data_IF_969647502596
#
_entry.id   IF_969647502596
#
_cell.length_a   1.000
_cell.length_b   1.000
_cell.length_c   1.000
_cell.angle_alpha   90.00
_cell.angle_beta   90.00
_cell.angle_gamma   90.00
#
_symmetry.space_group_name_H-M   'P 1'
#
loop_
_entity.id
_entity.type
_entity.pdbx_description
1 polymer ?
#
# COMPACT_ATOMS: atom_id res chain seq x y z
N UNK A 1 -14.16 -2.51 30.96
CA UNK A 1 -13.12 -4.37 30.22
C UNK A 1 -13.09 -3.95 28.84
N UNK A 2 -11.48 -4.01 28.76
CA UNK A 2 -10.90 -3.69 27.17
C UNK A 2 -11.04 -5.47 26.80
N UNK A 3 -11.43 -6.30 27.16
CA UNK A 3 -11.81 -7.94 26.34
C UNK A 3 -12.23 -8.78 27.02
N UNK A 4 -13.13 -9.24 26.20
CA UNK A 4 -14.00 -10.54 26.60
C UNK A 4 -13.31 -12.04 26.19
N UNK A 5 -13.66 -12.67 27.15
CA UNK A 5 -13.00 -14.36 27.19
C UNK A 5 -14.17 -14.57 26.57
N UNK A 6 -13.61 -15.40 25.23
CA UNK A 6 -14.44 -16.21 24.38
C UNK A 6 -14.01 -18.00 25.06
N UNK A 7 -14.59 -19.00 24.69
CA UNK A 7 -14.24 -20.46 25.18
C UNK A 7 -12.99 -20.89 24.54
N UNK A 8 -12.69 -20.16 23.48
CA UNK A 8 -11.15 -20.60 22.90
C UNK A 8 -10.65 -19.11 22.08
N UNK A 9 -9.86 -18.37 23.38
CA UNK A 9 -9.05 -17.03 23.41
C UNK A 9 -10.11 -15.61 23.83
N UNK A 10 -9.55 -14.68 23.17
CA UNK A 10 -10.47 -13.40 23.61
C UNK A 10 -10.42 -12.07 22.77
N UNK A 11 -10.99 -11.43 22.61
CA UNK A 11 -11.77 -10.62 21.53
C UNK A 11 -11.83 -9.02 22.60
N UNK A 12 -11.16 -8.07 21.85
CA UNK A 12 -11.35 -6.88 21.94
C UNK A 12 -12.97 -6.54 22.19
N UNK A 13 -13.18 -5.49 23.33
CA UNK A 13 -14.25 -4.95 23.55
C UNK A 13 -14.23 -3.60 22.58
N UNK A 14 -15.41 -2.89 22.01
CA UNK A 14 -14.96 -1.84 21.86
C UNK A 14 -14.18 -0.33 22.56
N UNK A 15 -14.08 -0.76 23.42
CA UNK A 15 -13.32 0.31 24.48
C UNK A 15 -11.85 -0.19 24.27
N UNK A 16 -11.91 -1.90 24.58
CA UNK A 16 -10.16 -2.17 23.81
C UNK A 16 -9.85 -1.86 22.72
N UNK A 17 -10.60 -1.71 21.46
CA UNK A 17 -9.96 -1.56 20.33
C UNK A 17 -9.53 -0.09 20.30
N UNK A 18 -10.50 0.85 20.90
CA UNK A 18 -10.43 2.44 21.06
C UNK A 18 -8.97 2.49 21.84
N UNK A 19 -8.81 1.86 22.70
CA UNK A 19 -7.55 1.92 23.53
C UNK A 19 -6.28 1.33 22.70
N UNK A 20 -6.39 0.05 22.18
CA UNK A 20 -5.24 -0.57 21.00
C UNK A 20 -4.79 0.99 20.57
N UNK A 21 -5.63 1.84 19.64
CA UNK A 21 -4.90 2.66 18.72
C UNK A 21 -4.02 3.09 19.46
N UNK A 22 -4.07 3.80 20.61
CA UNK A 22 -3.60 4.70 21.69
C UNK A 22 -2.33 3.96 22.17
N UNK A 23 -2.30 2.64 22.75
CA UNK A 23 -1.25 2.47 23.32
C UNK A 23 -0.52 1.61 21.92
N UNK A 24 -0.36 1.68 20.88
CA UNK A 24 0.09 1.28 19.71
C UNK A 24 0.86 2.55 19.37
N UNK A 25 0.71 4.22 19.76
CA UNK A 25 1.16 5.01 19.51
C UNK A 25 2.06 5.37 20.50
N UNK A 26 1.69 4.64 22.01
CA UNK A 26 2.40 5.23 23.40
C UNK A 26 3.72 4.21 23.07
N UNK A 27 3.65 2.94 22.82
CA UNK A 27 4.89 1.93 22.42
C UNK A 27 5.09 2.78 21.70
N UNK A 28 5.09 2.93 20.68
CA UNK A 28 5.89 3.47 19.17
C UNK A 28 6.57 4.49 19.86
N UNK A 29 6.37 5.76 20.39
CA UNK A 29 6.80 7.04 20.76
C UNK A 29 7.95 6.44 22.08
N UNK A 30 7.65 5.25 22.58
CA UNK A 30 8.93 4.86 23.83
C UNK A 30 9.72 4.06 23.25
N UNK A 31 9.49 3.40 21.77
CA UNK A 31 10.43 3.21 21.17
C UNK A 31 11.53 4.19 20.42
N UNK A 32 10.89 4.97 20.10
CA UNK A 32 11.68 6.02 19.28
C UNK A 32 12.82 7.14 20.64
N UNK A 33 11.74 7.18 21.83
CA UNK A 33 12.43 7.58 22.80
C UNK A 33 13.77 6.98 22.77
N UNK A 34 13.61 5.15 23.28
CA UNK A 34 15.04 4.54 23.00
C UNK A 34 15.77 4.97 22.70
N UNK A 35 15.13 4.79 21.04
CA UNK A 35 16.38 4.98 20.03
C UNK A 35 17.25 6.29 19.85
N UNK A 36 16.35 7.37 20.38
CA UNK A 36 16.62 8.58 20.42
C UNK A 36 17.98 8.60 21.46
N UNK A 37 17.84 8.36 22.30
CA UNK A 37 18.81 7.97 23.93
C UNK A 37 20.12 6.85 23.61
N UNK A 38 19.67 5.68 22.74
CA UNK A 38 20.63 4.93 22.07
C UNK A 38 21.37 6.04 21.11
N UNK A 39 20.99 6.80 20.21
CA UNK A 39 22.11 7.79 19.83
C UNK A 39 22.94 8.63 19.93
N UNK A 40 22.27 9.10 21.24
CA UNK A 40 23.21 10.05 21.69
C UNK A 40 23.94 9.27 22.90
N UNK A 41 24.00 8.09 23.06
CA UNK A 41 24.74 7.10 23.80
C UNK A 41 26.05 6.95 22.48
N UNK A 42 26.09 7.52 21.50
CA UNK A 42 27.34 7.15 20.44
C UNK A 42 26.78 5.42 19.84
N UNK A 43 25.79 5.27 20.41
CA UNK A 43 25.41 3.68 19.63
C UNK A 43 24.54 4.24 18.15
N UNK A 44 25.04 4.33 16.88
CA UNK A 44 24.92 4.58 15.78
C UNK A 44 24.13 3.47 15.33
N UNK A 45 23.05 2.91 15.94
CA UNK A 45 22.60 1.80 15.55
C UNK A 45 20.93 2.05 16.18
N UNK A 46 19.74 1.72 14.98
CA UNK A 46 18.29 1.61 15.29
C UNK A 46 17.90 0.79 14.26
N UNK A 47 16.53 0.84 14.26
CA UNK A 47 15.62 -0.10 13.24
C UNK A 47 15.02 1.24 12.22
N UNK A 48 14.95 0.63 11.03
CA UNK A 48 14.21 1.14 10.12
C UNK A 48 12.64 0.67 9.56
N UNK A 49 11.59 0.40 9.77
CA UNK A 49 10.32 0.14 9.42
C UNK A 49 10.17 0.29 8.25
N UNK A 50 10.36 -0.34 6.72
CA UNK A 50 9.98 0.20 5.83
C UNK A 50 8.66 -0.51 5.55
N UNK A 51 7.78 -0.16 5.07
CA UNK A 51 6.33 -0.73 4.07
C UNK A 51 6.28 -0.67 2.96
N UNK A 52 6.22 -1.69 1.94
CA UNK A 52 5.90 -1.47 0.83
C UNK A 52 4.78 -2.48 0.15
N UNK A 53 3.70 -2.55 -1.07
CA UNK A 53 3.12 -3.30 -1.80
C UNK A 53 4.34 -4.18 -2.50
N UNK A 54 3.66 -5.78 -2.49
CA UNK A 54 4.21 -6.45 -3.06
C UNK A 54 4.97 -6.42 -4.27
N UNK A 55 4.34 -5.67 -5.30
CA UNK A 55 4.82 -5.43 -6.63
C UNK A 55 6.02 -4.47 -6.71
N UNK A 56 6.03 -3.36 -5.96
CA UNK A 56 7.15 -2.67 -5.76
C UNK A 56 8.11 -3.18 -5.10
N UNK A 57 8.06 -3.78 -3.90
CA UNK A 57 8.77 -4.55 -3.22
C UNK A 57 9.91 -5.61 -4.20
N UNK A 58 9.06 -6.50 -4.95
CA UNK A 58 9.75 -7.00 -5.80
C UNK A 58 10.62 -6.21 -7.34
N UNK A 59 10.06 -5.67 -7.25
CA UNK A 59 10.85 -4.58 -8.16
C UNK A 59 11.87 -3.90 -7.80
N UNK A 60 12.00 -3.32 -6.97
CA UNK A 60 13.10 -2.41 -6.42
C UNK A 60 13.50 -2.88 -4.71
N UNK A 61 13.00 -3.82 -4.49
CA UNK A 61 13.32 -4.41 -2.81
C UNK A 61 14.82 -4.63 -2.66
N UNK A 62 15.22 -5.95 -3.87
CA UNK A 62 16.59 -6.19 -3.32
C UNK A 62 17.86 -5.26 -3.50
N UNK A 63 17.66 -3.98 -4.83
CA UNK A 63 18.65 -2.68 -5.05
C UNK A 63 18.79 -2.26 -3.31
N UNK A 64 17.49 -1.73 -3.23
CA UNK A 64 17.08 -0.65 -2.17
C UNK A 64 17.88 -1.19 -0.70
N UNK A 65 17.68 -2.82 -0.25
CA UNK A 65 17.91 -3.48 1.08
C UNK A 65 19.89 -3.34 0.86
N UNK A 66 20.25 -3.75 -0.38
CA UNK A 66 21.32 -3.99 -0.56
C UNK A 66 22.47 -2.46 -0.59
N UNK A 67 21.41 -1.79 -1.00
CA UNK A 67 22.03 -0.66 -1.11
C UNK A 67 21.98 0.48 0.52
N UNK A 68 20.50 -0.23 1.23
CA UNK A 68 20.87 0.81 2.01
C UNK A 68 21.72 0.01 3.53
N UNK A 69 21.72 -1.58 3.60
CA UNK A 69 22.96 -1.91 4.20
C UNK A 69 24.16 -2.08 4.15
N UNK A 70 24.24 -1.21 2.87
CA UNK A 70 25.90 -1.07 2.81
C UNK A 70 26.30 0.39 3.27
N UNK A 71 25.25 1.11 3.09
CA UNK A 71 25.61 2.95 3.66
C UNK A 71 25.35 2.88 4.91
N UNK A 72 24.50 2.05 5.41
CA UNK A 72 23.95 2.15 7.26
C UNK A 72 24.40 0.86 7.58
N UNK A 73 25.72 0.36 8.06
CA UNK A 73 25.37 -0.78 7.86
C UNK A 73 25.22 -1.29 9.55
N UNK A 74 25.08 0.16 10.22
CA UNK A 74 24.54 -0.16 12.03
C UNK A 74 23.15 0.16 12.34
N UNK A 75 22.20 0.05 11.04
CA UNK A 75 20.89 0.78 10.74
C UNK A 75 20.35 -0.90 10.82
N UNK A 76 19.36 -1.23 11.43
CA UNK A 76 18.44 -2.80 10.86
C UNK A 76 17.45 -2.07 10.76
N UNK A 77 16.83 -2.88 8.83
CA UNK A 77 16.29 -2.46 8.60
C UNK A 77 14.96 -3.72 8.59
N UNK A 78 13.77 -3.40 8.47
CA UNK A 78 12.49 -3.96 8.63
C UNK A 78 11.95 -4.08 7.47
N UNK A 79 12.18 -4.93 6.28
CA UNK A 79 11.21 -4.73 5.28
C UNK A 79 9.47 -5.14 5.56
N UNK A 80 8.40 -4.62 5.28
CA UNK A 80 6.70 -4.88 5.50
C UNK A 80 6.38 -4.62 4.20
N UNK A 81 5.31 -6.16 4.37
CA UNK A 81 4.86 -6.25 2.70
C UNK A 81 3.25 -5.55 3.12
N UNK A 82 2.64 -4.60 2.67
CA UNK A 82 1.80 -3.62 2.91
C UNK A 82 1.11 -3.35 2.08
N UNK A 83 -0.26 -3.00 2.00
CA UNK A 83 -0.77 -2.21 0.94
C UNK A 83 -0.85 -1.11 1.27
N UNK A 84 -1.21 0.36 0.46
CA UNK A 84 -0.94 1.12 0.63
C UNK A 84 -1.48 1.71 1.28
N UNK A 85 -2.34 1.68 1.81
CA UNK A 85 -4.07 2.37 2.73
C UNK A 85 -3.05 1.53 4.02
N UNK A 86 -3.06 0.89 4.53
CA UNK A 86 -2.13 -0.12 5.46
C UNK A 86 -1.09 0.87 5.88
N UNK A 87 -0.20 0.81 5.25
CA UNK A 87 1.26 1.34 5.03
C UNK A 87 1.02 3.18 5.80
N UNK A 88 -0.19 3.49 5.05
CA UNK A 88 -0.34 5.11 5.54
C UNK A 88 -1.08 4.83 6.70
N UNK A 89 -1.44 4.10 7.74
CA UNK A 89 -2.22 3.97 8.76
C UNK A 89 -1.13 3.62 9.39
N UNK A 90 -0.79 2.75 9.06
CA UNK A 90 1.07 2.42 10.07
C UNK A 90 1.80 3.62 9.94
N UNK A 91 2.04 4.45 9.67
CA UNK A 91 3.33 5.79 9.41
C UNK A 91 2.04 6.53 10.58
N UNK A 92 1.12 7.38 10.25
CA UNK A 92 0.02 8.08 11.45
C UNK A 92 0.36 6.92 12.58
N UNK A 93 0.54 5.88 13.35
CA UNK A 93 0.51 4.78 14.30
C UNK A 93 1.85 4.62 14.80
N UNK A 94 3.23 5.45 13.73
CA UNK A 94 4.04 4.91 13.83
C UNK A 94 4.77 3.69 14.12
N UNK A 95 4.04 3.10 13.41
CA UNK A 95 4.29 1.51 13.12
C UNK A 95 5.39 1.22 11.93
N UNK A 96 5.28 1.76 11.44
CA UNK A 96 6.44 2.04 10.11
C UNK A 96 6.88 3.83 10.31
N UNK A 97 8.33 3.48 9.55
CA UNK A 97 9.44 4.82 9.63
C UNK A 97 8.64 5.66 8.18
N UNK A 98 9.13 4.80 6.98
CA UNK A 98 8.59 5.00 5.63
C UNK A 98 7.84 4.15 4.90
N UNK A 99 6.88 4.39 4.02
CA UNK A 99 6.18 3.82 3.35
C UNK A 99 5.87 4.36 1.76
N UNK A 100 6.63 3.13 1.09
CA UNK A 100 6.54 3.22 -0.58
C UNK A 100 5.11 3.01 -1.10
N UNK A 101 4.27 3.92 -1.46
CA UNK A 101 2.79 3.80 -2.08
C UNK A 101 2.87 4.43 -3.32
N UNK A 102 1.45 3.85 -4.45
CA UNK A 102 1.15 4.96 -5.71
C UNK A 102 -0.29 6.14 -5.38
N UNK A 103 -0.03 6.37 -6.34
CA UNK A 103 -1.42 6.84 -6.60
C UNK A 103 -1.59 7.50 -8.43
N UNK A 104 -3.22 7.26 -8.36
CA UNK A 104 -3.69 7.62 -9.91
C UNK A 104 -3.86 9.22 -9.81
N UNK A 105 -3.33 10.29 -9.01
CA UNK A 105 -3.28 11.58 -9.55
C UNK A 105 -3.75 12.00 -10.92
N UNK A 106 -2.80 11.41 -11.21
CA UNK A 106 -2.55 11.87 -13.19
C UNK A 106 -3.32 11.67 -14.11
N UNK A 107 -4.12 10.43 -13.57
CA UNK A 107 -5.11 9.95 -14.45
C UNK A 107 -6.95 10.80 -13.97
N UNK A 108 -6.83 11.77 -12.80
CA UNK A 108 -7.73 12.79 -12.37
C UNK A 108 -8.62 11.32 -11.30
N UNK A 109 -7.99 10.67 -11.30
CA UNK A 109 -8.66 9.27 -10.13
C UNK A 109 -8.83 10.26 -8.88
N UNK A 110 -8.37 10.92 -8.44
CA UNK A 110 -8.21 11.76 -7.21
C UNK A 110 -7.40 11.04 -5.99
N UNK A 111 -7.32 11.14 -5.12
CA UNK A 111 -6.77 10.37 -4.10
C UNK A 111 -7.89 9.76 -3.03
N UNK A 112 -8.24 8.72 -3.57
CA UNK A 112 -9.18 7.46 -3.28
C UNK A 112 -8.81 6.95 -2.03
N UNK A 113 -7.79 6.89 -0.94
CA UNK A 113 -7.27 6.04 -0.04
C UNK A 113 -7.92 6.61 1.18
N UNK A 114 -8.43 7.33 1.33
CA UNK A 114 -9.05 8.15 2.91
C UNK A 114 -10.63 9.06 2.18
N UNK A 115 -10.79 9.36 1.07
CA UNK A 115 -11.59 11.24 0.93
C UNK A 115 -11.35 11.96 1.74
N UNK A 116 -9.90 11.62 2.12
CA UNK A 116 -8.96 12.69 2.66
C UNK A 116 -7.92 13.51 1.07
N UNK A 117 -8.54 14.04 0.70
CA UNK A 117 -7.50 15.14 -0.20
C UNK A 117 -6.20 14.89 0.38
N UNK A 118 -5.43 15.66 -0.33
CA UNK A 118 -4.20 16.15 0.22
C UNK A 118 -4.00 17.20 0.59
N UNK A 119 -5.20 17.91 1.37
CA UNK A 119 -5.35 18.89 2.25
C UNK A 119 -5.08 18.30 3.79
N UNK A 120 -3.68 18.68 4.57
CA UNK A 120 -3.62 19.06 6.04
C UNK A 120 -3.78 17.97 6.73
N UNK A 121 -2.74 16.65 6.19
CA UNK A 121 -1.92 15.45 7.38
C UNK A 121 -1.08 16.19 7.19
N UNK A 122 -0.48 17.00 8.57
CA UNK A 122 0.57 17.75 8.67
C UNK A 122 1.39 16.23 9.75
N UNK A 123 0.79 15.23 9.34
CA UNK A 123 1.50 14.27 10.25
C UNK A 123 2.85 13.35 9.26
N UNK A 124 2.29 12.98 7.64
CA UNK A 124 2.54 12.38 6.96
C UNK A 124 3.34 13.53 5.35
N UNK A 125 4.92 13.38 4.96
CA UNK A 125 5.56 14.23 4.42
C UNK A 125 5.31 12.92 2.65
N UNK A 126 5.31 13.61 1.91
CA UNK A 126 5.15 12.64 0.66
C UNK A 126 6.14 12.95 -0.20
N UNK A 127 7.09 12.20 -0.82
CA UNK A 127 8.42 12.85 -1.70
C UNK A 127 7.74 11.72 -3.09
N UNK A 128 7.40 12.78 -4.51
CA UNK A 128 7.37 12.01 -5.70
C UNK A 128 9.01 11.42 -6.46
N UNK A 129 8.36 9.92 -6.47
CA UNK A 129 9.77 9.11 -6.67
C UNK A 129 10.12 9.21 -8.10
N UNK A 130 8.79 8.56 -8.94
CA UNK A 130 9.15 8.58 -10.00
C UNK A 130 7.22 7.89 -10.95
N UNK A 131 6.91 8.26 -11.73
CA UNK A 131 5.74 7.80 -12.65
C UNK A 131 5.86 6.17 -13.55
N UNK A 132 4.53 5.74 -12.42
CA UNK A 132 4.74 4.10 -12.69
C UNK A 132 3.72 4.58 -14.01
N UNK A 133 4.18 3.20 -15.13
CA UNK A 133 3.25 3.04 -16.39
C UNK A 133 2.29 2.42 -16.04
N UNK A 134 0.58 2.15 -16.18
CA UNK A 134 -0.24 0.98 -16.21
C UNK A 134 -0.50 0.30 -17.35
N UNK A 135 -0.65 -0.59 -17.41
CA UNK A 135 -0.66 -2.10 -18.25
C UNK A 135 -1.72 -2.55 -18.42
N UNK A 136 -2.22 -3.25 -19.28
CA UNK A 136 -4.01 -3.75 -19.11
C UNK A 136 -2.67 -5.27 -19.91
N UNK A 137 -3.34 -6.35 -19.14
CA UNK A 137 -3.08 -7.49 -19.64
C UNK A 137 -4.36 -8.14 -20.39
N UNK A 138 -4.25 -8.74 -21.36
CA UNK A 138 -5.14 -9.23 -22.44
C UNK A 138 -4.81 -10.46 -23.03
N UNK A 139 -5.69 -11.41 -23.42
CA UNK A 139 -5.35 -12.91 -23.82
C UNK A 139 -4.67 -12.64 -25.22
N UNK A 140 -3.92 -13.12 -25.64
CA UNK A 140 -2.89 -13.29 -26.57
C UNK A 140 -3.78 -13.35 -27.80
N UNK A 141 -4.51 -13.37 -28.18
CA UNK A 141 -5.95 -13.97 -29.29
C UNK A 141 -6.65 -12.36 -29.40
N UNK A 142 -6.81 -11.78 -27.76
CA UNK A 142 -7.24 -10.60 -27.71
C UNK A 142 -7.04 -9.33 -28.82
N UNK A 143 -7.95 -8.22 -29.47
CA UNK A 143 -7.75 -7.39 -30.45
C UNK A 143 -7.27 -6.13 -30.27
N UNK A 144 -7.67 -5.92 -28.63
CA UNK A 144 -6.69 -4.70 -28.29
C UNK A 144 -5.13 -5.56 -27.59
N UNK A 145 -4.67 -6.62 -27.71
CA UNK A 145 -3.38 -7.41 -27.38
C UNK A 145 -2.52 -6.88 -29.11
N UNK A 146 -3.03 -6.16 -29.73
CA UNK A 146 -2.25 -6.11 -31.12
C UNK A 146 -2.15 -4.09 -30.68
N UNK A 147 -2.56 -3.61 -30.09
CA UNK A 147 -2.22 -2.38 -29.67
C UNK A 147 -0.76 -1.88 -29.24
N UNK A 148 -0.36 -0.82 -29.02
CA UNK A 148 0.82 -0.38 -28.15
C UNK A 148 0.01 0.43 -27.00
N UNK A 149 -0.65 0.98 -27.32
CA UNK A 149 -1.73 2.05 -26.56
C UNK A 149 -2.74 2.04 -26.47
N UNK A 150 -3.56 1.54 -25.52
CA UNK A 150 -4.91 1.40 -24.94
C UNK A 150 -5.71 2.30 -24.53
N UNK A 151 -6.31 2.87 -24.60
CA UNK A 151 -7.53 3.99 -24.70
C UNK A 151 -8.19 3.30 -23.30
N UNK A 152 -8.19 4.16 -21.94
CA UNK A 152 -9.17 3.44 -21.01
C UNK A 152 -10.62 3.34 -21.91
N UNK A 153 -11.26 4.04 -22.45
CA UNK A 153 -12.86 3.92 -23.15
C UNK A 153 -12.74 2.51 -24.16
N UNK A 154 -11.60 2.08 -24.64
CA UNK A 154 -12.36 0.76 -25.38
C UNK A 154 -12.06 -0.54 -24.60
N UNK A 155 -11.89 0.09 -23.01
CA UNK A 155 -12.51 -1.52 -21.98
C UNK A 155 -13.85 -1.67 -21.01
N UNK A 156 -14.59 -0.39 -22.11
CA UNK A 156 -16.09 -0.11 -21.35
C UNK A 156 -16.26 -1.18 -21.67
N UNK A 157 -16.71 -2.10 -22.79
CA UNK A 157 -17.58 -3.58 -22.67
C UNK A 157 -16.33 -5.03 -22.35
N UNK A 158 -15.59 -4.79 -21.95
CA UNK A 158 -14.68 -5.83 -21.90
C UNK A 158 -14.70 -6.19 -19.72
N UNK A 159 -14.65 -7.49 -19.87
CA UNK A 159 -14.50 -7.80 -18.38
C UNK A 159 -13.37 -7.52 -17.69
N UNK A 160 -12.87 -7.45 -16.52
CA UNK A 160 -12.09 -6.66 -16.01
C UNK A 160 -11.76 -7.94 -14.84
N UNK A 161 -11.00 -8.33 -14.45
CA UNK A 161 -10.97 -9.55 -13.47
C UNK A 161 -9.93 -8.15 -12.28
N UNK A 162 -10.69 -8.53 -10.86
CA UNK A 162 -10.09 -7.76 -9.97
C UNK A 162 -10.73 -6.48 -8.92
N UNK A 163 -12.30 -7.34 -8.59
CA UNK A 163 -13.36 -6.55 -7.95
C UNK A 163 -12.71 -6.52 -6.85
N UNK A 164 -12.24 -6.43 -6.19
CA UNK A 164 -11.35 -6.17 -4.29
C UNK A 164 -9.59 -6.08 -4.35
N UNK A 165 -9.38 -5.41 -5.56
CA UNK A 165 -8.05 -4.65 -5.55
C UNK A 165 -7.91 -3.12 -4.91
N UNK A 166 -6.68 -3.13 -4.19
CA UNK A 166 -6.32 -1.69 -3.84
C UNK A 166 -6.63 -0.68 -5.00
N UNK A 167 -6.42 -0.92 -6.43
CA UNK A 167 -6.37 -0.31 -7.40
C UNK A 167 -7.82 -0.01 -8.23
N UNK A 168 -8.68 -1.08 -7.36
CA UNK A 168 -10.48 -0.69 -7.68
C UNK A 168 -10.80 0.28 -7.78
N UNK A 169 -11.10 1.03 -6.72
CA UNK A 169 -11.43 2.60 -6.62
C UNK A 169 -10.98 3.39 -7.73
N UNK A 170 -9.31 3.34 -7.53
CA UNK A 170 -9.16 4.51 -8.77
C UNK A 170 -9.04 4.37 -10.42
N UNK A 171 -9.40 3.01 -10.44
CA UNK A 171 -9.99 2.46 -11.92
C UNK A 171 -11.35 2.94 -12.55
N UNK A 172 -12.34 2.37 -11.80
CA UNK A 172 -13.96 3.05 -11.03
C UNK A 172 -13.67 4.13 -11.02
N UNK A 173 -12.75 5.32 -10.79
CA UNK A 173 -12.66 6.87 -10.95
C UNK A 173 -12.42 7.43 -12.35
N UNK A 174 -11.36 6.81 -12.77
CA UNK A 174 -10.62 7.05 -14.39
C UNK A 174 -11.97 6.47 -15.35
N UNK A 175 -12.41 5.44 -15.17
CA UNK A 175 -13.40 4.96 -16.42
C UNK A 175 -14.49 6.17 -15.76
N UNK A 176 -14.92 6.32 -14.56
CA UNK A 176 -15.94 7.47 -14.84
C UNK A 176 -15.63 9.00 -15.44
N UNK A 177 -14.69 9.25 -15.27
CA UNK A 177 -13.99 10.28 -15.83
C UNK A 177 -14.16 10.43 -17.48
N UNK A 178 -14.00 9.19 -18.34
CA UNK A 178 -14.41 8.70 -19.33
C UNK A 178 -15.60 8.13 -19.48
N UNK A 179 -16.93 8.61 -18.93
CA UNK A 179 -17.68 8.49 -18.79
C UNK A 179 -18.44 6.93 -19.02
N UNK A 180 -17.82 5.93 -18.50
CA UNK A 180 -18.59 4.70 -18.15
C UNK A 180 -18.42 4.24 -17.13
N UNK A 181 -19.28 3.08 -16.31
CA UNK A 181 -18.39 2.26 -15.53
C UNK A 181 -17.98 0.93 -15.39
N UNK A 182 -17.00 0.65 -15.67
CA UNK A 182 -16.57 -0.54 -15.63
C UNK A 182 -17.11 -2.12 -15.32
N UNK A 183 -17.48 -2.83 -16.05
CA UNK A 183 -17.26 -4.47 -16.09
C UNK A 183 -16.63 -5.33 -14.94
N UNK A 184 -15.95 -4.48 -13.23
CA UNK A 184 -15.44 -5.54 -12.56
C UNK A 184 -16.27 -6.66 -12.29
N UNK A 185 -15.35 -8.15 -12.64
CA UNK A 185 -15.72 -9.60 -12.91
C UNK A 185 -15.47 -9.81 -11.10
N UNK A 186 -16.10 -9.85 -10.27
CA UNK A 186 -16.09 -10.18 -8.44
C UNK A 186 -16.10 -11.88 -8.60
N UNK A 187 -15.68 -12.83 -9.36
CA UNK A 187 -15.97 -14.31 -9.66
C UNK A 187 -14.57 -14.70 -8.94
N UNK A 188 -13.19 -13.73 -8.74
CA UNK A 188 -12.06 -13.73 -8.39
C UNK A 188 -11.69 -12.30 -7.88
N UNK A 189 -10.76 -13.14 -6.65
CA UNK A 189 -10.42 -12.08 -6.03
C UNK A 189 -9.03 -12.40 -5.05
N UNK A 190 -7.98 -11.97 -6.04
CA UNK A 190 -6.52 -12.41 -5.50
C UNK A 190 -5.41 -10.93 -5.62
N UNK A 191 -4.53 -10.93 -5.06
CA UNK A 191 -3.91 -9.74 -5.11
C UNK A 191 -2.50 -11.06 -5.19
N UNK A 192 -2.21 -11.78 -5.61
CA UNK A 192 -1.37 -12.23 -6.52
C UNK A 192 -0.90 -12.39 -7.60
N UNK A 193 -0.44 -11.19 -8.35
CA UNK A 193 -0.13 -11.04 -9.61
C UNK A 193 0.05 -12.78 -10.71
N UNK A 194 1.11 -13.11 -10.55
CA UNK A 194 1.07 -14.32 -11.20
C UNK A 194 -0.12 -14.90 -11.38
N UNK A 195 -0.94 -15.17 -10.25
CA UNK A 195 -2.30 -15.98 -10.52
C UNK A 195 -3.34 -15.52 -11.01
N UNK A 196 -3.49 -14.11 -11.46
CA UNK A 196 -4.37 -13.42 -12.00
C UNK A 196 -3.59 -13.33 -13.71
N UNK A 197 -2.30 -13.11 -13.55
CA UNK A 197 -1.93 -13.63 -15.09
C UNK A 197 -2.13 -14.74 -15.72
N UNK A 198 -2.18 -15.79 -14.73
CA UNK A 198 -2.58 -17.04 -15.60
C UNK A 198 -4.08 -17.18 -15.94
N UNK A 199 -5.02 -16.16 -15.50
CA UNK A 199 -6.16 -16.55 -15.66
C UNK A 199 -6.58 -15.82 -16.78
N UNK A 200 -5.17 -14.39 -17.25
CA UNK A 200 -6.23 -13.73 -18.96
C UNK A 200 -5.35 -14.75 -19.56
N UNK A 201 -4.57 -15.71 -19.44
CA UNK A 201 -3.67 -16.15 -20.44
C UNK A 201 -4.37 -17.04 -21.63
#
# INVERSE_FOLDING_TARGET
MLVERLARGVRLTEAGSALLVHADIVLAQLADAAAELDGLAGRRGGHLRFGSFPTAMSCVGPVVIETFRSRYPAVEPLFVDTEPYEALVALRSRELDLALVFSFDRWGAGRAYDGVERCSDDVVDYIDLFDDELFVLLPRAHELAQRRVVRVEQLRDERILGSGQPWAPDFCHLCASAGFEPHLDGSYRSTDFPAIQALVA
#
